data_IF_453865754396
#
_entry.id   IF_453865754396
#
_cell.length_a   1.000
_cell.length_b   1.000
_cell.length_c   1.000
_cell.angle_alpha   90.00
_cell.angle_beta   90.00
_cell.angle_gamma   90.00
#
_symmetry.space_group_name_H-M   'P 1'
#
loop_
_entity.id
_entity.type
_entity.pdbx_description
1 polymer ?
#
# COMPACT_ATOMS: atom_id res chain seq x y z
N UNK A 1 13.24 5.05 -6.96
CA UNK A 1 12.47 6.39 -6.94
C UNK A 1 13.01 6.95 -5.55
N UNK A 2 12.94 8.38 -5.59
CA UNK A 2 12.60 8.92 -4.12
C UNK A 2 11.12 9.27 -4.48
N UNK A 3 10.39 9.38 -3.33
CA UNK A 3 9.07 9.97 -2.52
C UNK A 3 8.97 10.69 -1.40
N UNK A 4 8.66 11.14 -1.09
CA UNK A 4 8.28 12.10 0.35
C UNK A 4 6.62 12.38 0.45
N UNK A 5 6.31 12.32 1.99
CA UNK A 5 5.14 12.94 2.73
C UNK A 5 5.42 13.98 2.60
N UNK A 6 3.71 15.06 1.76
CA UNK A 6 4.58 16.56 1.87
C UNK A 6 3.09 17.21 2.68
N UNK A 7 3.05 18.57 3.11
CA UNK A 7 2.09 18.85 3.26
C UNK A 7 1.09 18.89 2.79
N UNK A 8 -0.12 18.96 3.40
CA UNK A 8 -1.78 19.73 2.78
C UNK A 8 -2.21 20.54 3.11
N UNK A 9 -3.18 21.73 1.93
CA UNK A 9 -3.47 21.64 0.75
C UNK A 9 -2.36 21.47 -0.04
N UNK A 10 -1.87 20.59 -0.69
CA UNK A 10 -0.79 19.90 -1.53
C UNK A 10 -0.34 21.59 -2.64
N UNK A 11 0.64 22.26 -2.16
CA UNK A 11 0.86 23.26 -2.74
C UNK A 11 0.97 23.09 -4.28
N UNK A 12 1.04 21.96 -5.54
CA UNK A 12 1.14 21.78 -7.02
C UNK A 12 -0.11 21.81 -7.22
N UNK A 13 -1.30 21.18 -6.67
CA UNK A 13 -2.53 20.41 -6.84
C UNK A 13 -4.11 20.97 -6.13
N UNK A 14 -3.09 21.58 -5.19
CA UNK A 14 -4.25 21.92 -4.07
C UNK A 14 -5.28 20.55 -3.27
N UNK A 15 -4.90 19.82 -3.58
CA UNK A 15 -5.71 18.60 -3.12
C UNK A 15 -5.41 18.16 -1.92
N UNK A 16 -6.39 17.93 -1.06
CA UNK A 16 -6.27 17.15 0.10
C UNK A 16 -6.64 16.11 0.30
N UNK A 17 -5.44 15.29 0.79
CA UNK A 17 -5.39 13.64 1.21
C UNK A 17 -5.07 13.74 2.76
N UNK A 18 -5.37 12.49 3.34
CA UNK A 18 -4.92 11.82 4.29
C UNK A 18 -3.73 11.58 4.53
N UNK A 19 -3.03 11.73 5.65
CA UNK A 19 -1.47 11.37 5.65
C UNK A 19 -0.88 9.72 5.56
N UNK A 20 -1.87 9.02 5.97
CA UNK A 20 -1.92 7.82 5.67
C UNK A 20 -1.59 7.47 4.29
N UNK A 21 -2.68 8.06 3.36
CA UNK A 21 -2.77 7.89 1.99
C UNK A 21 -1.55 8.53 1.35
N UNK A 22 -0.93 9.34 1.78
CA UNK A 22 0.20 10.00 1.45
C UNK A 22 1.25 9.43 1.78
N UNK A 23 1.79 8.98 2.99
CA UNK A 23 2.58 7.96 3.29
C UNK A 23 2.38 6.40 2.49
N UNK A 24 1.58 5.94 2.04
CA UNK A 24 1.54 4.66 1.76
C UNK A 24 2.02 4.62 0.11
N UNK A 25 1.46 6.00 -0.26
CA UNK A 25 2.30 6.35 -1.56
C UNK A 25 3.68 6.46 -1.83
N UNK A 26 3.98 7.35 -0.81
CA UNK A 26 5.42 7.43 -0.63
C UNK A 26 6.50 6.29 -0.05
N UNK A 27 5.88 5.34 0.12
CA UNK A 27 6.83 4.17 0.38
C UNK A 27 6.88 3.14 -0.29
N UNK A 28 6.19 3.68 -1.44
CA UNK A 28 6.30 2.10 -2.90
C UNK A 28 7.53 3.15 -3.42
N UNK A 29 7.55 4.24 -2.78
CA UNK A 29 9.70 4.87 -3.32
C UNK A 29 10.81 4.32 -2.19
N UNK A 30 11.92 3.74 -3.12
CA UNK A 30 13.13 3.26 -2.25
C UNK A 30 13.41 4.66 -1.38
N UNK A 31 13.60 5.45 -1.52
CA UNK A 31 13.56 6.62 -0.51
C UNK A 31 12.46 7.30 -0.28
N UNK A 32 11.86 6.51 1.30
CA UNK A 32 10.62 7.64 1.76
C UNK A 32 11.24 8.35 2.70
N UNK A 33 10.42 9.29 2.43
CA UNK A 33 11.28 10.94 3.62
C UNK A 33 9.58 11.16 4.19
N UNK A 34 9.89 12.81 4.71
CA UNK A 34 9.23 13.25 5.21
C UNK A 34 9.44 15.07 4.51
N UNK A 35 8.83 15.20 3.98
CA UNK A 35 9.39 17.32 3.68
C UNK A 35 7.70 17.84 4.21
N UNK A 36 7.53 17.91 5.40
CA UNK A 36 6.54 19.26 6.03
C UNK A 36 7.05 19.84 7.18
N UNK A 37 6.48 20.51 7.95
CA UNK A 37 6.77 21.34 8.94
C UNK A 37 5.93 20.13 10.12
N UNK A 38 6.23 19.53 11.14
CA UNK A 38 5.13 18.58 11.46
C UNK A 38 4.74 19.49 12.74
N UNK A 39 4.58 21.00 12.79
CA UNK A 39 3.96 21.78 13.80
C UNK A 39 2.55 22.13 12.54
N UNK A 40 2.75 21.99 11.66
CA UNK A 40 1.47 22.53 10.49
C UNK A 40 0.74 21.23 11.05
N UNK A 41 1.18 20.47 11.07
CA UNK A 41 0.21 18.50 11.22
C UNK A 41 -1.01 19.20 12.02
N UNK A 42 -2.68 18.75 12.05
CA UNK A 42 -3.50 18.18 13.05
C UNK A 42 -3.07 17.45 13.86
N UNK A 43 -3.58 17.28 15.43
CA UNK A 43 -2.91 16.46 16.26
C UNK A 43 -2.86 15.21 16.03
N UNK A 44 -4.01 14.45 15.38
CA UNK A 44 -4.34 13.15 14.71
C UNK A 44 -3.28 12.89 13.85
N UNK A 45 -3.35 13.57 12.76
CA UNK A 45 -2.35 13.15 11.72
C UNK A 45 -1.00 13.39 12.42
N UNK A 46 -0.29 13.92 12.89
CA UNK A 46 1.05 13.98 13.56
C UNK A 46 1.20 12.35 14.33
N UNK A 47 0.24 12.26 15.23
CA UNK A 47 0.09 11.00 16.45
C UNK A 47 0.51 9.73 15.02
N UNK A 48 0.14 10.02 14.18
CA UNK A 48 0.54 8.90 13.20
C UNK A 48 1.42 8.61 12.32
N UNK A 49 2.17 9.62 12.21
CA UNK A 49 3.69 9.73 11.63
C UNK A 49 4.87 8.85 12.16
N UNK A 50 4.91 8.71 13.98
CA UNK A 50 5.58 7.69 14.19
C UNK A 50 5.50 6.19 13.84
N UNK A 51 4.26 5.85 13.31
CA UNK A 51 3.85 4.38 12.84
C UNK A 51 3.71 3.82 11.94
N UNK A 52 3.81 5.06 10.71
CA UNK A 52 4.14 5.21 9.40
C UNK A 52 5.45 4.98 9.22
N UNK A 53 6.15 5.80 10.10
CA UNK A 53 7.75 5.80 9.79
C UNK A 53 8.44 4.12 10.51
N UNK A 54 7.94 3.79 11.13
CA UNK A 54 7.57 2.37 11.66
C UNK A 54 7.80 0.79 10.69
N UNK A 55 6.49 1.86 10.12
CA UNK A 55 6.24 0.73 9.11
C UNK A 55 6.84 0.84 7.62
N UNK A 56 7.49 1.67 7.06
CA UNK A 56 8.36 2.03 6.40
C UNK A 56 9.48 1.39 6.23
N UNK A 57 10.08 1.61 7.43
CA UNK A 57 11.06 0.89 7.72
C UNK A 57 11.29 -0.39 7.80
N UNK A 58 10.20 -1.17 7.95
CA UNK A 58 9.89 -2.58 8.00
C UNK A 58 9.86 -3.21 6.64
N UNK A 59 9.12 -2.21 5.87
CA UNK A 59 8.84 -3.04 4.30
C UNK A 59 10.03 -2.75 3.80
N UNK A 60 10.83 -1.09 3.85
CA UNK A 60 11.62 -0.63 2.91
C UNK A 60 13.03 -1.35 2.04
N UNK A 61 13.19 -2.94 2.93
CA UNK A 61 14.08 -3.88 2.45
C UNK A 61 13.53 -4.23 0.94
N UNK A 62 12.50 -4.65 1.24
CA UNK A 62 11.47 -5.05 -0.10
C UNK A 62 10.96 -4.43 -0.87
N UNK A 63 11.02 -3.27 -0.72
CA UNK A 63 10.76 -2.08 -1.98
C UNK A 63 11.97 -1.54 -2.50
N UNK A 64 13.05 -1.72 -1.81
CA UNK A 64 14.66 -1.42 -2.68
C UNK A 64 14.95 -2.99 -3.29
N UNK A 65 14.89 -4.31 -2.95
CA UNK A 65 15.33 -5.22 -3.51
C UNK A 65 14.53 -6.32 -4.38
N UNK A 66 13.35 -6.12 -3.85
CA UNK A 66 12.18 -7.03 -4.19
C UNK A 66 11.86 -7.03 -5.79
N UNK A 67 11.25 -7.87 -6.47
CA UNK A 67 10.52 -7.62 -7.74
C UNK A 67 9.40 -6.63 -7.53
N UNK A 68 9.25 -5.93 -8.25
CA UNK A 68 7.74 -5.04 -8.37
C UNK A 68 6.74 -5.09 -9.77
N UNK A 69 5.63 -5.95 -9.11
CA UNK A 69 4.53 -5.94 -10.05
C UNK A 69 3.46 -5.23 -9.78
N UNK A 70 2.98 -4.16 -11.26
CA UNK A 70 1.98 -3.61 -11.35
C UNK A 70 0.76 -4.55 -10.86
N UNK A 71 -0.05 -4.79 -10.44
CA UNK A 71 -1.49 -5.51 -10.44
C UNK A 71 -2.85 -4.73 -10.95
N UNK A 72 -2.62 -3.39 -10.80
CA UNK A 72 -3.55 -2.58 -11.40
C UNK A 72 -3.40 -1.58 -11.95
N UNK A 73 -2.84 -0.72 -12.71
CA UNK A 73 -2.93 0.59 -13.21
C UNK A 73 -3.60 1.61 -12.72
N UNK A 74 -3.17 3.02 -12.48
CA UNK A 74 -4.46 3.86 -12.11
C UNK A 74 -4.80 4.68 -13.13
N UNK A 75 -4.56 4.77 -14.30
CA UNK A 75 -4.95 4.65 -15.61
C UNK A 75 -6.41 4.13 -16.34
N UNK A 76 -6.19 3.04 -15.42
CA UNK A 76 -7.40 2.03 -16.36
C UNK A 76 -8.48 1.84 -14.90
N UNK A 77 -8.27 1.96 -14.01
CA UNK A 77 -8.83 1.75 -12.73
C UNK A 77 -8.89 2.69 -11.79
N UNK A 78 -10.09 2.63 -10.84
CA UNK A 78 -9.73 3.78 -9.34
C UNK A 78 -9.04 2.86 -8.12
N UNK A 79 -8.57 1.93 -8.47
CA UNK A 79 -8.33 0.67 -7.79
C UNK A 79 -6.88 0.60 -8.29
N UNK A 80 -6.13 1.78 -8.27
CA UNK A 80 -4.38 1.33 -8.42
C UNK A 80 -4.06 0.60 -7.32
N UNK A 81 -3.15 -0.70 -7.44
CA UNK A 81 -2.34 -1.90 -6.50
C UNK A 81 -0.88 -2.28 -7.33
N UNK A 82 0.07 -2.21 -6.42
CA UNK A 82 1.32 -2.53 -7.04
C UNK A 82 1.49 -3.38 -5.77
N UNK A 83 2.92 -4.76 -5.60
CA UNK A 83 3.24 -5.61 -5.11
C UNK A 83 4.87 -5.58 -5.30
N UNK A 84 4.99 -5.83 -3.90
CA UNK A 84 6.80 -5.62 -3.81
C UNK A 84 6.50 -7.27 -3.77
N UNK A 85 7.51 -8.32 -4.63
CA UNK A 85 8.03 -9.87 -3.24
C UNK A 85 9.58 -9.59 -3.39
N UNK A 86 9.71 -10.12 -1.83
CA UNK A 86 11.48 -10.01 -1.72
C UNK A 86 11.76 -11.46 -2.77
N UNK A 87 13.46 -11.19 -3.15
CA UNK A 87 14.50 -11.86 -3.35
C UNK A 87 14.10 -12.74 -3.12
N UNK A 88 14.30 -13.53 -1.90
CA UNK A 88 14.22 -15.02 -1.79
C UNK A 88 11.99 -15.14 -1.69
N UNK A 89 10.84 -14.94 -2.14
CA UNK A 89 9.97 -14.91 -2.28
C UNK A 89 9.03 -15.08 -1.46
N UNK A 90 9.54 -15.24 0.10
CA UNK A 90 9.07 -15.17 1.23
C UNK A 90 8.46 -14.02 1.88
N UNK A 91 8.37 -12.96 1.59
CA UNK A 91 7.63 -11.49 2.20
C UNK A 91 7.11 -11.12 0.90
N UNK A 92 5.78 -10.69 0.95
CA UNK A 92 5.25 -10.02 0.01
C UNK A 92 4.68 -8.87 0.94
N UNK A 93 4.89 -7.34 -0.16
CA UNK A 93 3.82 -6.28 0.61
C UNK A 93 3.39 -5.80 -0.58
N UNK A 94 1.74 -5.87 -0.59
CA UNK A 94 0.79 -5.14 -0.93
C UNK A 94 0.37 -3.40 -1.02
N UNK A 95 0.58 -2.87 -1.70
CA UNK A 95 -0.24 -1.42 -2.00
C UNK A 95 -1.18 -1.70 -3.02
N UNK A 96 -2.56 -1.56 -2.22
CA UNK A 96 -3.82 -0.87 -2.69
C UNK A 96 -4.28 0.51 -2.62
N UNK A 97 -5.12 0.89 -3.25
CA UNK A 97 -5.43 2.19 -3.33
C UNK A 97 -6.78 2.33 -3.96
N UNK A 98 -7.83 3.56 -3.30
CA UNK A 98 -8.87 3.78 -3.78
C UNK A 98 -8.84 5.61 -3.99
N UNK A 99 -9.19 5.76 -5.26
CA UNK A 99 -8.84 7.55 -5.74
C UNK A 99 -9.81 8.03 -5.76
N UNK A 100 -11.57 7.57 -5.69
CA UNK A 100 -12.54 8.32 -5.28
C UNK A 100 -13.59 7.33 -4.64
N UNK A 101 -14.13 7.63 -3.74
CA UNK A 101 -15.05 7.42 -3.23
C UNK A 101 -16.28 6.47 -3.90
N UNK A 102 -16.76 4.93 -3.70
CA UNK A 102 -17.63 4.51 -4.28
C UNK A 102 -18.62 4.19 -3.35
N UNK A 103 -19.94 4.47 -3.45
CA UNK A 103 -20.86 4.36 -2.46
C UNK A 103 -21.95 3.11 -3.37
N UNK A 104 -22.33 2.31 -2.18
CA UNK A 104 -23.10 1.44 -2.49
C UNK A 104 -22.30 0.52 -4.29
N UNK A 105 -21.41 0.25 -3.58
CA UNK A 105 -20.51 -0.84 -4.97
C UNK A 105 -20.01 -2.02 -4.17
N UNK A 106 -19.28 -3.30 -4.68
CA UNK A 106 -18.98 -4.05 -4.28
C UNK A 106 -17.51 -3.57 -4.42
N UNK A 107 -17.23 -4.58 -2.71
CA UNK A 107 -15.16 -4.14 -2.50
C UNK A 107 -14.70 -4.82 -3.92
N UNK A 108 -13.51 -4.18 -4.30
CA UNK A 108 -12.45 -4.67 -5.23
C UNK A 108 -11.84 -6.06 -5.01
N UNK A 109 -11.59 -6.68 -5.68
CA UNK A 109 -10.50 -7.73 -5.53
C UNK A 109 -9.10 -6.98 -6.01
N UNK A 110 -8.10 -8.02 -5.28
CA UNK A 110 -6.93 -7.60 -5.73
C UNK A 110 -6.14 -9.05 -5.84
N UNK A 111 -5.90 -9.05 -7.46
CA UNK A 111 -5.29 -10.80 -7.58
C UNK A 111 -3.81 -10.28 -7.46
N UNK A 112 -3.27 -11.47 -6.77
CA UNK A 112 -1.70 -11.18 -6.86
C UNK A 112 -0.68 -11.50 -7.80
N UNK A 113 0.39 -11.66 -8.14
CA UNK A 113 1.36 -12.21 -8.89
C UNK A 113 2.44 -12.88 -8.72
N UNK A 114 3.12 -13.43 -9.19
CA UNK A 114 4.66 -13.79 -8.90
C UNK A 114 4.70 -14.84 -7.95
N UNK A 115 3.65 -15.11 -7.29
CA UNK A 115 3.83 -16.12 -5.98
C UNK A 115 4.01 -17.95 -6.31
N UNK A 116 4.63 -18.35 -5.46
CA UNK A 116 4.71 -19.96 -5.81
C UNK A 116 2.90 -20.70 -5.26
N UNK A 117 2.82 -21.05 -5.83
CA UNK A 117 1.11 -21.34 -6.17
C UNK A 117 0.69 -22.55 -5.28
N UNK A 118 1.90 -23.62 -5.03
CA UNK A 118 2.15 -24.38 -3.82
C UNK A 118 2.43 -24.21 -2.34
N UNK A 119 2.45 -22.98 -2.61
CA UNK A 119 2.44 -22.46 -0.93
C UNK A 119 1.77 -21.75 -0.14
N UNK A 120 1.76 -21.89 1.17
CA UNK A 120 0.71 -21.06 1.51
C UNK A 120 1.02 -19.63 2.47
N UNK A 121 0.48 -19.06 2.09
CA UNK A 121 0.63 -17.55 2.97
C UNK A 121 -0.17 -16.77 3.72
N UNK A 122 0.52 -16.46 4.92
CA UNK A 122 0.04 -15.86 5.87
C UNK A 122 -0.26 -14.42 5.55
N UNK A 123 -1.86 -14.21 5.55
CA UNK A 123 -2.02 -12.52 5.00
C UNK A 123 -1.79 -11.74 6.60
N UNK A 124 -1.87 -10.24 6.83
CA UNK A 124 -2.02 -10.17 7.99
C UNK A 124 -3.23 -10.15 9.04
N UNK A 125 -4.47 -10.29 8.61
CA UNK A 125 -5.29 -10.57 9.35
C UNK A 125 -5.27 -12.16 9.53
N UNK A 126 -4.42 -12.50 9.90
CA UNK A 126 -3.71 -14.14 10.30
C UNK A 126 -5.19 -15.29 9.88
N UNK A 127 -5.44 -15.10 8.34
CA UNK A 127 -5.59 -16.24 7.44
C UNK A 127 -4.51 -16.56 6.59
N UNK A 128 -4.41 -18.06 6.62
CA UNK A 128 -3.63 -18.69 5.71
C UNK A 128 -4.16 -19.28 4.31
N UNK A 129 -3.69 -18.62 3.22
CA UNK A 129 -4.17 -18.97 1.91
C UNK A 129 -3.12 -20.01 0.59
N UNK A 130 -3.78 -20.24 -0.24
CA UNK A 130 -2.35 -20.70 -1.58
C UNK A 130 -2.20 -19.78 -2.19
N UNK A 131 -0.88 -19.49 -2.33
CA UNK A 131 -0.26 -18.50 -3.75
C UNK A 131 -1.36 -18.83 -4.64
N UNK A 132 -1.76 -20.33 -4.74
CA UNK A 132 -2.73 -19.94 -6.15
C UNK A 132 -4.53 -19.44 -5.70
N UNK A 133 -4.72 -19.61 -4.40
CA UNK A 133 -5.83 -18.70 -4.23
C UNK A 133 -5.78 -17.25 -4.17
N UNK A 134 -4.13 -16.97 -3.64
CA UNK A 134 -4.02 -15.34 -4.23
C UNK A 134 -4.02 -14.80 -5.18
N UNK A 135 -3.53 -15.56 -6.27
CA UNK A 135 -3.19 -15.48 -7.52
C UNK A 135 -4.63 -15.20 -8.87
N UNK A 136 -5.38 -16.34 -8.33
CA UNK A 136 -6.48 -16.46 -9.25
C UNK A 136 -7.96 -15.63 -8.58
N UNK A 137 -7.88 -15.85 -7.58
CA UNK A 137 -9.06 -14.96 -6.28
C UNK A 137 -8.78 -13.68 -6.21
N UNK A 138 -7.95 -13.42 -5.58
CA UNK A 138 -7.30 -12.40 -4.50
C UNK A 138 -7.93 -12.09 -3.57
N UNK A 139 -7.62 -10.81 -3.03
CA UNK A 139 -8.19 -10.60 -1.62
C UNK A 139 -8.70 -9.44 -2.07
N UNK A 140 -9.96 -9.26 -1.33
CA UNK A 140 -11.20 -8.23 -1.43
C UNK A 140 -10.93 -6.88 -0.38
N UNK A 141 -10.57 -6.20 -0.40
CA UNK A 141 -10.53 -4.96 0.40
C UNK A 141 -11.57 -3.93 0.18
N UNK A 142 -11.69 -3.22 1.60
CA UNK A 142 -12.72 -2.32 2.05
C UNK A 142 -12.07 -1.50 1.92
N UNK A 143 -12.54 0.31 1.09
CA UNK A 143 -12.00 1.44 1.37
C UNK A 143 -12.59 2.37 2.01
N UNK A 144 -12.60 3.52 2.36
CA UNK A 144 -13.56 4.48 3.21
C UNK A 144 -13.02 5.79 2.26
N UNK A 145 -14.30 6.51 1.88
CA UNK A 145 -13.92 7.83 1.86
C UNK A 145 -13.26 8.32 0.29
N UNK A 146 -12.61 9.28 0.21
CA UNK A 146 -12.06 9.75 -1.19
C UNK A 146 -10.51 9.41 -0.72
N UNK A 147 -9.47 8.52 -1.39
CA UNK A 147 -8.29 8.74 -1.08
C UNK A 147 -8.34 8.27 0.15
N UNK A 148 -8.65 6.88 0.02
CA UNK A 148 -8.00 5.59 0.87
C UNK A 148 -7.24 4.56 0.58
N UNK A 149 -6.25 4.22 1.67
CA UNK A 149 -4.85 3.27 0.97
C UNK A 149 -4.80 1.55 2.24
N UNK A 150 -4.10 0.55 1.74
CA UNK A 150 -4.31 -0.43 3.05
C UNK A 150 -2.77 -0.95 2.37
N UNK A 151 -1.69 -1.01 3.08
CA UNK A 151 -0.64 -1.92 3.14
C UNK A 151 -0.48 -3.02 4.03
N UNK A 152 -0.86 -4.36 3.20
CA UNK A 152 -0.94 -6.05 3.63
C UNK A 152 0.84 -6.43 3.73
N UNK A 153 1.10 -6.53 4.62
CA UNK A 153 2.52 -7.66 4.67
C UNK A 153 1.98 -9.24 4.39
N UNK A 154 2.59 -10.02 4.04
CA UNK A 154 1.89 -11.33 3.44
C UNK A 154 3.12 -12.27 3.35
N UNK A 155 3.14 -13.26 4.62
CA UNK A 155 4.74 -14.09 4.52
C UNK A 155 4.51 -15.80 4.08
N UNK A 156 5.20 -16.45 3.17
CA UNK A 156 5.34 -18.02 3.09
C UNK A 156 5.45 -18.39 4.13
N UNK A 157 4.92 -19.26 4.59
CA UNK A 157 4.81 -20.01 5.81
C UNK A 157 5.53 -21.48 5.30
#
# INVERSE_FOLDING_TARGET
MGAHLSHVPNGNTQRITSVKFRAHVAMMGGSFGVELDPSDLEPEEREQIPGLIVLSEKINPIVITGDFYRLALPEETNYPAGQFISEDGKKVVLFAFQTRATINNSWPWFRLQGLDASAKYKVDNNQTVSGSTLMNLGIQLRFEGDYDSQVLMIEKQ
#
